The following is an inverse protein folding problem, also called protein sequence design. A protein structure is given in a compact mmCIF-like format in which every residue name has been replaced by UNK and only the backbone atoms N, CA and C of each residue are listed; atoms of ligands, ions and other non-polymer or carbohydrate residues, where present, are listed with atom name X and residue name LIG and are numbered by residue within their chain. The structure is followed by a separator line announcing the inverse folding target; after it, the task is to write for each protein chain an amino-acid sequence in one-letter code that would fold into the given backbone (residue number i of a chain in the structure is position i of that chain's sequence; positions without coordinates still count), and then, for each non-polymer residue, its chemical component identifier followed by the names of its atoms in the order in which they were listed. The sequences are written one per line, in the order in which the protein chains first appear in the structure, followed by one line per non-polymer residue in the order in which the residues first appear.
data_IF_910719063915
#
_entry.id   IF_910719063915
#
_cell.length_a   1.000
_cell.length_b   1.000
_cell.length_c   1.000
_cell.angle_alpha   90.00
_cell.angle_beta   90.00
_cell.angle_gamma   90.00
#
_symmetry.space_group_name_H-M   'P 1'
#
loop_
_entity.id
_entity.type
_entity.pdbx_description
1 polymer ?
#
# COMPACT_ATOMS: atom_id res chain seq x y z
N UNK A 1 -25.44 79.45 -25.66
CA UNK A 1 -24.92 78.11 -26.10
C UNK A 1 -24.92 76.85 -26.94
N UNK A 2 -24.00 76.20 -27.20
CA UNK A 2 -23.62 75.64 -28.40
C UNK A 2 -24.14 74.23 -28.38
N UNK A 3 -24.87 73.50 -28.89
CA UNK A 3 -24.78 71.92 -29.39
C UNK A 3 -23.44 71.23 -30.15
N UNK A 4 -23.03 70.40 -29.41
CA UNK A 4 -22.68 69.07 -30.01
C UNK A 4 -22.43 68.68 -31.90
N UNK A 5 -21.04 68.05 -31.87
CA UNK A 5 -20.91 67.06 -32.13
C UNK A 5 -19.21 66.68 -32.24
N UNK A 6 -19.22 65.37 -32.52
CA UNK A 6 -17.83 64.52 -32.78
C UNK A 6 -18.12 64.81 -34.43
N UNK A 7 -16.89 64.68 -35.17
CA UNK A 7 -15.93 63.45 -35.42
C UNK A 7 -14.65 63.83 -35.87
N UNK A 8 -13.59 62.56 -35.68
CA UNK A 8 -12.72 62.21 -36.96
C UNK A 8 -11.32 63.23 -37.23
N UNK A 9 -10.13 61.87 -36.90
CA UNK A 9 -8.91 61.52 -37.39
C UNK A 9 -8.81 62.78 -38.72
N UNK A 10 -7.47 62.33 -39.16
CA UNK A 10 -6.59 62.85 -40.35
C UNK A 10 -5.29 62.98 -40.44
N UNK A 11 -4.25 62.11 -41.08
CA UNK A 11 -2.59 62.32 -41.19
C UNK A 11 -1.64 62.97 -40.30
N UNK A 12 -0.36 62.06 -40.47
CA UNK A 12 1.18 62.14 -40.64
C UNK A 12 1.64 63.03 -41.32
N UNK A 13 3.18 63.25 -41.04
CA UNK A 13 4.40 62.67 -40.85
C UNK A 13 5.17 64.19 -39.76
N UNK A 14 6.18 63.55 -39.53
CA UNK A 14 7.57 62.41 -40.10
C UNK A 14 8.60 62.12 -38.71
N UNK A 15 9.39 61.14 -38.85
CA UNK A 15 10.68 61.11 -38.20
C UNK A 15 11.08 61.31 -37.27
N UNK A 16 11.25 60.41 -35.71
CA UNK A 16 12.74 59.88 -35.81
C UNK A 16 12.81 58.39 -35.51
N UNK A 17 13.24 57.37 -35.95
CA UNK A 17 13.29 56.09 -35.24
C UNK A 17 14.57 56.43 -33.96
N UNK A 18 13.28 55.79 -33.09
CA UNK A 18 13.77 54.33 -31.73
C UNK A 18 13.72 53.34 -31.69
N UNK A 19 14.74 52.56 -31.30
CA UNK A 19 14.80 50.99 -32.00
C UNK A 19 14.00 50.54 -30.46
N UNK A 20 13.17 50.12 -30.62
CA UNK A 20 12.59 49.55 -29.22
C UNK A 20 12.31 47.85 -29.67
N UNK A 21 13.26 47.38 -28.46
CA UNK A 21 13.20 45.87 -28.35
C UNK A 21 12.13 45.19 -27.74
N UNK A 22 11.64 44.25 -28.95
CA UNK A 22 10.08 43.90 -28.26
C UNK A 22 10.18 43.67 -26.85
N UNK A 23 8.75 43.91 -26.04
CA UNK A 23 8.24 43.64 -24.59
C UNK A 23 8.33 41.85 -24.59
N UNK A 24 8.48 41.02 -25.45
CA UNK A 24 8.47 40.16 -25.58
C UNK A 24 10.06 39.83 -25.66
N UNK A 25 10.90 40.09 -26.06
CA UNK A 25 12.76 39.94 -25.74
C UNK A 25 13.04 40.30 -24.43
N UNK A 26 12.56 41.38 -23.75
CA UNK A 26 12.88 41.95 -22.51
C UNK A 26 12.19 40.47 -21.69
N UNK A 27 11.09 39.79 -21.77
CA UNK A 27 10.38 39.32 -21.04
C UNK A 27 11.41 38.07 -21.17
N UNK A 28 11.58 37.50 -22.46
CA UNK A 28 12.22 36.33 -22.66
C UNK A 28 13.92 35.83 -21.77
N UNK A 29 14.71 37.54 -21.97
CA UNK A 29 15.70 37.59 -21.39
C UNK A 29 15.46 37.55 -19.74
N UNK A 30 14.08 38.56 -19.06
CA UNK A 30 14.18 37.95 -17.55
C UNK A 30 13.58 36.38 -16.98
N UNK A 31 12.86 35.77 -17.94
CA UNK A 31 12.46 34.55 -17.48
C UNK A 31 13.59 33.86 -17.90
N UNK A 32 14.82 33.93 -18.48
CA UNK A 32 16.15 33.02 -18.97
C UNK A 32 16.66 33.60 -17.63
N UNK A 33 16.68 34.45 -17.00
CA UNK A 33 17.41 34.87 -15.90
C UNK A 33 17.01 34.04 -14.12
N UNK A 34 15.61 33.99 -14.35
CA UNK A 34 14.80 33.80 -13.39
C UNK A 34 15.10 32.10 -13.32
N UNK A 35 15.22 31.74 -15.13
CA UNK A 35 15.89 30.25 -15.06
C UNK A 35 16.64 29.53 -14.55
N UNK A 36 17.77 30.95 -14.55
CA UNK A 36 19.43 29.96 -14.21
C UNK A 36 19.44 30.54 -12.64
N UNK A 37 18.88 31.45 -11.89
CA UNK A 37 19.21 31.75 -10.51
C UNK A 37 18.30 30.78 -10.11
N UNK A 38 16.83 30.31 -10.63
CA UNK A 38 16.19 28.77 -9.71
C UNK A 38 16.77 27.65 -10.29
N UNK A 39 17.92 27.16 -11.20
CA UNK A 39 19.01 26.49 -11.24
C UNK A 39 19.94 26.22 -9.87
N UNK A 40 20.61 27.35 -10.05
CA UNK A 40 21.36 27.93 -9.23
C UNK A 40 21.31 27.27 -7.53
N UNK A 41 19.30 27.98 -7.47
CA UNK A 41 18.93 27.40 -6.22
C UNK A 41 18.82 25.87 -5.78
N UNK A 42 19.00 25.04 -6.90
CA UNK A 42 18.32 23.69 -6.88
C UNK A 42 19.47 22.93 -6.93
N UNK A 43 21.32 23.51 -7.51
CA UNK A 43 22.06 23.04 -7.44
C UNK A 43 22.92 23.20 -5.66
N UNK A 44 22.66 24.48 -4.96
CA UNK A 44 22.61 24.43 -3.35
C UNK A 44 21.93 23.80 -2.47
N UNK A 45 20.85 23.87 -2.98
CA UNK A 45 19.52 23.03 -2.43
C UNK A 45 20.11 21.33 -2.56
N UNK A 46 20.73 20.46 -3.93
CA UNK A 46 21.41 19.69 -3.73
C UNK A 46 22.68 19.45 -3.26
N UNK A 47 23.33 20.66 -2.98
CA UNK A 47 24.36 20.20 -2.78
C UNK A 47 24.49 20.19 -0.86
N UNK A 48 23.20 21.18 -0.48
CA UNK A 48 23.11 21.60 0.88
C UNK A 48 22.43 19.64 1.33
N UNK A 49 21.93 18.86 0.61
CA UNK A 49 21.59 17.69 0.49
C UNK A 49 22.39 16.38 0.73
N UNK A 50 23.48 16.44 -0.02
CA UNK A 50 24.58 15.88 -0.52
C UNK A 50 25.79 16.23 0.25
N UNK A 51 25.82 17.23 1.24
CA UNK A 51 27.17 17.27 1.66
C UNK A 51 27.06 16.91 3.40
N UNK A 52 26.51 16.84 3.84
CA UNK A 52 26.14 16.07 4.78
C UNK A 52 26.65 14.93 4.69
N UNK A 53 27.02 13.97 4.40
CA UNK A 53 27.31 12.57 3.24
C UNK A 53 28.96 12.42 3.12
N UNK A 54 29.73 11.58 3.48
CA UNK A 54 31.15 11.50 3.23
C UNK A 54 32.08 12.30 4.29
N UNK A 55 33.17 12.27 5.28
CA UNK A 55 33.88 11.10 5.83
C UNK A 55 34.30 10.90 6.88
N UNK A 56 33.82 9.99 8.02
CA UNK A 56 34.45 9.50 9.06
C UNK A 56 34.21 7.96 9.32
N UNK A 57 34.54 7.41 8.17
CA UNK A 57 34.34 5.89 8.20
C UNK A 57 35.74 5.12 8.97
N UNK A 58 35.58 4.98 10.42
CA UNK A 58 35.97 4.11 11.63
C UNK A 58 35.02 4.03 12.75
N UNK A 59 33.76 3.88 12.91
CA UNK A 59 33.22 3.10 13.64
C UNK A 59 32.14 2.86 13.38
N UNK A 60 31.49 1.49 13.33
CA UNK A 60 30.44 0.89 12.60
C UNK A 60 29.16 1.57 13.68
N UNK A 61 28.32 2.86 13.03
CA UNK A 61 26.88 3.09 13.95
C UNK A 61 26.49 2.33 14.39
N UNK A 62 26.26 2.29 15.81
CA UNK A 62 25.43 1.17 16.52
C UNK A 62 24.01 1.47 16.71
N UNK A 63 23.47 2.73 15.46
CA UNK A 63 22.24 3.12 15.58
C UNK A 63 22.11 3.30 14.09
N UNK A 64 20.56 2.69 14.10
CA UNK A 64 20.02 2.75 12.89
C UNK A 64 19.15 4.44 12.73
N UNK A 65 19.05 5.19 12.26
CA UNK A 65 18.54 6.71 12.44
C UNK A 65 17.06 6.22 11.18
N UNK A 66 16.30 5.71 12.25
CA UNK A 66 15.09 5.32 12.22
C UNK A 66 13.77 6.63 11.94
N UNK A 67 13.66 6.97 11.08
CA UNK A 67 12.72 8.27 11.42
C UNK A 67 11.11 7.55 11.77
N UNK A 68 11.34 7.97 12.84
CA UNK A 68 10.14 6.99 13.68
C UNK A 68 8.56 8.03 13.39
N UNK A 69 7.92 6.94 12.86
CA UNK A 69 6.66 7.07 12.56
C UNK A 69 5.89 6.97 13.94
N UNK A 70 5.41 8.47 14.47
CA UNK A 70 4.65 8.63 15.88
C UNK A 70 3.28 8.39 15.51
N UNK A 71 3.17 7.29 15.65
CA UNK A 71 1.43 7.06 15.80
C UNK A 71 0.60 7.23 17.30
N UNK A 72 -0.48 7.55 17.28
CA UNK A 72 -1.24 8.03 18.08
C UNK A 72 -1.75 6.69 19.06
N UNK A 73 -1.63 6.54 20.30
CA UNK A 73 -2.19 4.70 20.57
C UNK A 73 -3.47 4.36 21.03
N UNK A 74 -4.28 5.85 20.83
CA UNK A 74 -5.58 5.83 20.74
C UNK A 74 -6.16 5.89 19.07
N UNK A 75 -4.74 6.08 17.95
CA UNK A 75 -5.93 5.70 16.31
C UNK A 75 -6.51 4.59 15.97
N UNK A 76 -6.93 4.73 15.60
CA UNK A 76 -7.88 3.39 15.30
C UNK A 76 -7.38 2.69 14.03
N UNK A 77 -7.18 1.77 13.31
CA UNK A 77 -6.79 0.91 12.69
C UNK A 77 -7.31 -0.31 12.18
N UNK A 78 -7.38 -0.14 10.94
CA UNK A 78 -8.07 -1.32 10.55
C UNK A 78 -7.23 -2.60 10.58
N UNK A 79 -8.09 -3.66 10.95
CA UNK A 79 -7.45 -5.09 10.83
C UNK A 79 -8.22 -5.96 10.49
N UNK A 80 -7.88 -6.49 9.50
CA UNK A 80 -8.80 -8.33 8.66
C UNK A 80 -8.35 -9.23 9.44
N UNK A 81 -9.07 -9.72 9.69
CA UNK A 81 -8.82 -11.51 9.50
C UNK A 81 -8.73 -12.41 8.77
N UNK A 82 -7.04 -12.90 8.20
CA UNK A 82 -7.08 -13.45 7.15
C UNK A 82 -7.14 -15.32 7.65
N UNK A 83 -7.70 -15.79 8.62
CA UNK A 83 -8.07 -16.96 9.23
C UNK A 83 -9.31 -17.55 8.62
N UNK A 84 -9.67 -18.75 8.19
CA UNK A 84 -11.15 -19.00 8.25
C UNK A 84 -11.62 -19.15 9.26
N UNK A 85 -12.76 -19.17 9.89
CA UNK A 85 -13.68 -19.19 11.44
C UNK A 85 -13.24 -18.47 12.38
N UNK A 86 -13.09 -18.50 13.44
CA UNK A 86 -13.41 -17.31 14.53
C UNK A 86 -11.76 -16.98 15.31
N UNK A 87 -11.60 -15.69 14.60
CA UNK A 87 -9.87 -15.38 15.21
C UNK A 87 -10.32 -14.63 16.94
N UNK A 88 -9.71 -14.97 18.05
CA UNK A 88 -9.40 -14.37 19.00
C UNK A 88 -8.36 -14.12 19.16
N UNK A 89 -8.44 -12.32 19.76
CA UNK A 89 -7.02 -12.02 19.94
C UNK A 89 -7.13 -11.37 21.38
N UNK A 90 -5.92 -11.36 22.09
CA UNK A 90 -6.23 -11.08 23.79
C UNK A 90 -5.00 -9.48 23.65
N UNK A 91 -5.57 -8.32 24.23
CA UNK A 91 -5.02 -7.36 24.12
C UNK A 91 -4.93 -6.65 25.73
N UNK A 92 -4.35 -6.90 25.98
CA UNK A 92 -3.78 -6.86 27.14
C UNK A 92 -5.22 -6.90 28.68
N UNK A 93 -5.71 -7.96 28.21
CA UNK A 93 -7.22 -8.58 28.74
C UNK A 93 -8.56 -8.38 28.49
N UNK A 94 -8.31 -7.09 27.06
CA UNK A 94 -9.75 -7.06 25.76
C UNK A 94 -9.14 -8.20 25.50
N UNK A 95 -10.61 -9.02 24.71
CA UNK A 95 -10.95 -10.05 24.53
C UNK A 95 -11.18 -9.16 22.87
N UNK A 96 -11.05 -9.39 22.08
CA UNK A 96 -11.09 -9.06 20.58
C UNK A 96 -11.71 -10.05 19.50
N UNK A 97 -12.61 -10.25 19.05
CA UNK A 97 -13.03 -11.68 18.30
C UNK A 97 -13.19 -11.48 17.04
N UNK A 98 -12.81 -11.82 16.10
CA UNK A 98 -13.45 -12.00 14.69
C UNK A 98 -13.95 -12.71 14.12
N UNK A 99 -15.27 -13.14 13.80
CA UNK A 99 -15.98 -14.17 13.34
C UNK A 99 -15.67 -15.22 12.31
N UNK A 100 -15.32 -14.43 11.17
CA UNK A 100 -15.14 -15.11 9.62
C UNK A 100 -14.11 -14.46 9.02
N UNK A 101 -13.12 -15.18 8.04
CA UNK A 101 -12.79 -14.90 7.25
C UNK A 101 -12.05 -13.47 6.27
N UNK A 102 -12.05 -12.54 6.09
CA UNK A 102 -11.89 -11.20 5.37
C UNK A 102 -12.84 -10.34 6.59
N UNK A 103 -13.27 -10.62 7.67
CA UNK A 103 -13.95 -9.44 8.29
C UNK A 103 -12.83 -8.19 9.14
N UNK A 104 -13.48 -7.15 8.85
CA UNK A 104 -12.51 -5.99 8.88
C UNK A 104 -13.05 -5.45 10.46
N UNK A 105 -12.12 -5.20 11.34
CA UNK A 105 -12.57 -4.61 12.72
C UNK A 105 -11.76 -3.21 12.75
N UNK A 106 -12.05 -2.31 13.53
CA UNK A 106 -11.06 -0.99 14.07
C UNK A 106 -10.24 -1.58 15.47
N UNK A 107 -9.12 -1.39 15.68
CA UNK A 107 -8.28 -1.62 16.85
C UNK A 107 -7.55 -0.63 17.38
N UNK A 108 -7.79 -0.01 18.29
CA UNK A 108 -6.22 0.86 18.55
C UNK A 108 -4.86 0.23 18.11
N UNK A 109 -3.89 1.00 18.30
CA UNK A 109 -2.93 1.02 17.82
C UNK A 109 -2.15 0.69 19.40
N UNK A 110 -2.65 0.66 20.37
CA UNK A 110 -2.11 0.10 21.63
C UNK A 110 -2.53 -1.16 21.85
N UNK A 111 -3.74 -1.79 21.54
CA UNK A 111 -4.08 -3.19 21.56
C UNK A 111 -3.37 -3.89 20.36
N UNK A 112 -3.39 -3.39 19.37
CA UNK A 112 -2.63 -4.10 18.52
C UNK A 112 -1.15 -4.82 19.04
N UNK A 113 -0.76 -3.00 19.15
CA UNK A 113 1.20 -3.24 19.80
C UNK A 113 1.00 -4.37 21.10
N UNK A 114 0.22 -4.37 21.71
CA UNK A 114 -0.17 -5.52 22.89
C UNK A 114 0.02 -7.32 21.96
N UNK A 115 -0.90 -7.31 20.95
CA UNK A 115 -1.48 -8.41 20.86
C UNK A 115 0.34 -9.22 19.94
N UNK A 116 0.79 -8.09 18.87
CA UNK A 116 2.07 -8.58 18.44
C UNK A 116 3.06 -8.78 19.48
N UNK A 117 3.01 -7.76 20.56
CA UNK A 117 4.56 -8.31 21.72
C UNK A 117 4.04 -9.68 22.19
N UNK A 118 3.03 -10.18 22.29
CA UNK A 118 2.40 -11.23 23.23
C UNK A 118 2.38 -12.34 22.03
N UNK A 119 2.01 -12.19 20.94
CA UNK A 119 1.73 -13.26 19.75
C UNK A 119 1.81 -12.49 18.33
N UNK A 120 3.32 -12.47 18.00
CA UNK A 120 4.02 -11.95 16.95
C UNK A 120 3.37 -13.09 15.83
N UNK A 121 3.34 -14.23 16.05
CA UNK A 121 3.24 -15.31 15.06
C UNK A 121 2.04 -15.26 14.39
N UNK A 122 0.66 -13.89 15.11
CA UNK A 122 -0.48 -14.33 14.45
C UNK A 122 -0.43 -13.11 13.49
N UNK A 123 0.99 -12.58 13.60
CA UNK A 123 0.50 -11.38 12.18
C UNK A 123 2.38 -12.10 11.40
N UNK A 124 2.87 -12.62 11.82
CA UNK A 124 3.82 -13.03 11.20
C UNK A 124 3.65 -13.97 9.89
N UNK A 125 2.44 -15.31 10.31
CA UNK A 125 2.08 -16.31 9.81
C UNK A 125 1.01 -15.62 8.85
N UNK A 126 0.28 -14.47 8.85
CA UNK A 126 -0.23 -13.59 8.56
C UNK A 126 -1.93 -14.46 8.43
N UNK A 127 -2.45 -14.31 9.93
CA UNK A 127 -3.55 -14.76 10.50
C UNK A 127 -4.21 -13.50 10.45
N UNK A 128 -3.40 -12.03 10.40
CA UNK A 128 -4.05 -11.03 10.78
C UNK A 128 -3.28 -9.76 9.81
N UNK A 129 -4.20 -9.47 8.68
CA UNK A 129 -3.67 -7.86 8.21
C UNK A 129 -4.03 -6.86 8.28
N UNK A 130 -2.98 -6.20 9.03
CA UNK A 130 -3.06 -4.55 9.01
C UNK A 130 -3.21 -3.85 7.40
N UNK A 131 -4.36 -3.38 7.83
CA UNK A 131 -5.01 -2.10 6.55
C UNK A 131 -4.19 -1.04 6.89
N UNK A 132 -2.93 -1.03 7.39
CA UNK A 132 -2.47 0.35 7.24
C UNK A 132 -0.61 0.60 7.13
N UNK A 133 -0.26 1.04 6.21
CA UNK A 133 1.25 0.98 5.78
C UNK A 133 2.22 1.72 6.79
N UNK A 134 1.56 2.77 7.54
CA UNK A 134 2.01 3.59 8.59
C UNK A 134 2.48 2.72 9.81
N UNK A 135 1.34 1.84 10.30
CA UNK A 135 1.31 1.07 11.00
C UNK A 135 2.16 0.43 10.55
N UNK A 136 2.67 -0.63 9.84
CA UNK A 136 2.89 -1.64 9.40
C UNK A 136 4.96 -1.45 9.59
N UNK A 137 5.04 -0.10 9.00
CA UNK A 137 6.07 0.39 9.49
C UNK A 137 6.37 1.05 10.28
N UNK A 138 5.71 1.35 11.07
CA UNK A 138 5.73 1.57 12.85
C UNK A 138 5.86 0.62 14.15
N UNK A 139 6.08 -0.96 13.00
CA UNK A 139 5.72 -2.20 13.90
C UNK A 139 6.90 -2.89 13.24
N UNK A 140 8.10 -2.12 12.64
CA UNK A 140 9.05 -2.88 11.81
C UNK A 140 8.49 -4.24 10.98
N UNK A 141 7.35 -4.41 10.28
CA UNK A 141 6.72 -5.06 9.79
C UNK A 141 6.89 -5.80 8.22
N UNK A 142 7.60 -4.76 7.59
CA UNK A 142 7.54 -4.60 6.02
C UNK A 142 7.98 -5.63 5.53
N UNK A 143 9.19 -6.35 6.12
CA UNK A 143 9.75 -7.29 5.49
C UNK A 143 8.89 -9.19 5.68
N UNK A 144 7.77 -8.72 6.63
CA UNK A 144 6.81 -9.76 6.38
C UNK A 144 5.68 -9.52 5.57
N UNK A 145 5.49 -8.32 5.33
CA UNK A 145 4.68 -8.07 4.66
C UNK A 145 5.04 -7.75 2.50
N UNK A 146 6.10 -8.07 2.76
CA UNK A 146 6.43 -8.09 0.87
C UNK A 146 6.08 -9.68 0.33
N UNK A 147 6.03 -10.67 1.19
CA UNK A 147 5.10 -11.83 1.04
C UNK A 147 4.02 -12.13 1.26
N UNK A 148 3.36 -11.25 1.97
CA UNK A 148 1.57 -11.12 2.22
C UNK A 148 0.80 -10.87 1.09
N UNK A 149 -0.04 -12.28 0.97
CA UNK A 149 -1.29 -11.98 0.23
C UNK A 149 -2.49 -11.70 0.43
N UNK A 150 -3.03 -11.13 -0.83
CA UNK A 150 -4.46 -10.66 -0.50
C UNK A 150 -5.64 -11.15 -0.03
N UNK A 151 -6.88 -10.70 0.73
CA UNK A 151 -7.77 -11.32 0.61
C UNK A 151 -8.31 -12.02 -0.35
N UNK A 152 -8.16 -11.09 -1.35
CA UNK A 152 -8.89 -11.94 -2.84
C UNK A 152 -8.29 -12.90 -3.67
N UNK A 153 -6.68 -12.50 -3.35
CA UNK A 153 -5.97 -13.68 -3.74
C UNK A 153 -6.33 -15.20 -4.01
N UNK A 154 -6.12 -15.42 -2.01
CA UNK A 154 -6.54 -16.10 -1.32
C UNK A 154 -8.07 -16.94 -1.96
N UNK A 155 -9.01 -15.72 -2.04
CA UNK A 155 -10.44 -16.36 -2.29
C UNK A 155 -10.28 -16.88 -4.00
N UNK A 156 -9.43 -16.63 -4.89
CA UNK A 156 -9.07 -16.51 -6.48
C UNK A 156 -8.42 -17.91 -6.88
N UNK A 157 -7.43 -18.41 -5.17
CA UNK A 157 -6.44 -19.57 -5.87
C UNK A 157 -7.16 -20.50 -6.83
N UNK A 158 -8.34 -20.90 -6.39
CA UNK A 158 -9.37 -22.10 -7.28
C UNK A 158 -9.32 -21.42 -8.86
N UNK A 159 -9.38 -20.17 -9.11
CA UNK A 159 -9.13 -20.01 -10.11
C UNK A 159 -7.49 -19.91 -11.40
N UNK A 160 -6.74 -20.19 -10.59
CA UNK A 160 -5.22 -20.81 -11.04
C UNK A 160 -5.36 -22.24 -12.04
N UNK A 161 -4.49 -22.07 -13.33
CA UNK A 161 -4.16 -23.56 -13.51
C UNK A 161 -3.90 -24.71 -12.46
N UNK A 162 -4.14 -25.61 -12.42
CA UNK A 162 -3.91 -26.75 -11.28
C UNK A 162 -2.32 -27.39 -11.03
N UNK A 163 -1.67 -26.60 -11.70
CA UNK A 163 -0.13 -26.82 -11.66
C UNK A 163 0.20 -25.50 -10.97
N UNK A 164 0.07 -24.45 -11.19
CA UNK A 164 -0.01 -23.28 -10.10
C UNK A 164 -0.67 -23.30 -9.05
N UNK A 165 -1.94 -23.98 -8.77
CA UNK A 165 -2.59 -23.97 -7.75
C UNK A 165 -1.51 -24.66 -6.45
N UNK A 166 -1.01 -25.88 -6.69
CA UNK A 166 -0.27 -26.77 -6.01
C UNK A 166 1.07 -25.86 -5.66
N UNK A 167 2.03 -25.45 -6.20
CA UNK A 167 2.60 -24.02 -6.20
C UNK A 167 2.41 -22.95 -5.24
N UNK A 168 1.29 -22.66 -5.52
CA UNK A 168 0.97 -21.36 -4.76
C UNK A 168 0.74 -21.58 -3.41
N UNK A 169 -0.05 -22.73 -3.00
CA UNK A 169 -0.48 -23.49 -1.64
C UNK A 169 0.89 -23.65 -1.42
N UNK A 170 1.47 -24.47 -1.81
CA UNK A 170 3.14 -24.71 -0.94
C UNK A 170 3.92 -23.36 -0.48
N UNK A 171 3.20 -22.15 -1.07
CA UNK A 171 4.27 -20.84 -0.70
C UNK A 171 3.84 -20.53 -0.04
N UNK A 172 2.53 -20.39 0.74
CA UNK A 172 1.92 -20.11 2.12
C UNK A 172 1.86 -20.71 2.93
N UNK A 173 1.84 -19.50 4.03
CA UNK A 173 2.13 -20.16 5.43
C UNK A 173 1.28 -20.95 5.69
N UNK A 174 1.72 -21.68 6.66
CA UNK A 174 0.68 -23.03 7.00
C UNK A 174 -0.86 -22.23 7.43
N UNK A 175 -1.46 -21.45 8.06
CA UNK A 175 -2.53 -20.78 8.26
C UNK A 175 -3.46 -20.56 7.10
N UNK A 176 -2.52 -19.96 5.83
CA UNK A 176 -3.24 -19.12 5.07
C UNK A 176 -3.61 -20.32 4.04
N UNK A 177 -2.57 -21.22 3.81
CA UNK A 177 -2.63 -22.64 3.40
C UNK A 177 -4.43 -23.32 3.96
N UNK A 178 -4.14 -23.45 4.98
CA UNK A 178 -5.68 -23.89 5.79
C UNK A 178 -6.99 -23.12 5.31
N UNK A 179 -6.64 -22.16 5.56
CA UNK A 179 -7.79 -20.86 5.35
C UNK A 179 -8.22 -21.28 3.90
N UNK A 180 -7.44 -20.88 2.37
CA UNK A 180 -7.42 -21.35 1.44
C UNK A 180 -8.40 -22.84 1.30
N UNK A 181 -7.66 -23.45 1.57
CA UNK A 181 -8.23 -25.36 1.68
C UNK A 181 -9.75 -24.97 2.05
N UNK A 182 -9.99 -24.56 3.13
CA UNK A 182 -11.19 -24.00 3.91
C UNK A 182 -12.04 -23.75 3.09
N UNK A 183 -11.87 -22.22 2.41
CA UNK A 183 -12.64 -21.28 1.36
C UNK A 183 -13.16 -22.21 0.24
N UNK A 184 -11.88 -22.96 -0.24
CA UNK A 184 -12.40 -24.30 -1.47
C UNK A 184 -13.44 -25.37 -0.84
N UNK A 185 -13.38 -25.95 0.42
CA UNK A 185 -13.81 -26.70 1.06
C UNK A 185 -15.66 -26.14 0.93
N UNK A 186 -15.87 -25.15 1.46
CA UNK A 186 -16.52 -24.46 2.01
C UNK A 186 -17.60 -24.05 0.60
N UNK A 187 -16.62 -23.08 -0.57
CA UNK A 187 -17.64 -22.88 -1.84
C UNK A 187 -17.55 -24.50 -2.44
N UNK A 188 -17.10 -25.59 -2.23
CA UNK A 188 -17.74 -26.69 -2.84
C UNK A 188 -18.98 -27.60 -2.48
N UNK A 189 -18.88 -27.10 -0.68
CA UNK A 189 -20.12 -27.40 -0.16
C UNK A 189 -21.11 -27.12 -0.56
N UNK A 190 -21.39 -25.22 -0.90
CA UNK A 190 -22.26 -24.23 -0.89
C UNK A 190 -22.59 -24.40 -2.85
N UNK A 191 -22.14 -25.29 -3.15
CA UNK A 191 -22.50 -25.53 -4.57
C UNK A 191 -22.29 -24.53 -5.58
N UNK A 192 -21.33 -23.63 -5.22
CA UNK A 192 -20.53 -22.69 -6.27
C UNK A 192 -19.87 -23.22 -7.12
N UNK A 193 -20.45 -22.79 -9.14
CA UNK A 193 -20.10 -23.34 -9.63
C UNK A 193 -18.31 -22.67 -10.30
N UNK A 194 -18.10 -22.07 -9.29
CA UNK A 194 -16.22 -21.98 -8.98
C UNK A 194 -15.44 -22.78 -8.57
N UNK A 195 -15.97 -23.86 -8.29
CA UNK A 195 -15.20 -24.67 -7.48
C UNK A 195 -15.67 -25.99 -8.25
N UNK A 196 -16.02 -25.80 -9.39
CA UNK A 196 -16.74 -27.31 -10.24
C UNK A 196 -15.89 -28.12 -10.79
N UNK A 197 -14.57 -27.47 -11.06
CA UNK A 197 -13.61 -28.22 -11.45
C UNK A 197 -12.92 -29.37 -11.16
N UNK A 198 -13.31 -30.67 -11.50
CA UNK A 198 -13.06 -31.69 -10.70
C UNK A 198 -11.31 -32.05 -11.21
N UNK A 199 -10.93 -31.35 -12.22
CA UNK A 199 -9.09 -31.90 -12.39
C UNK A 199 -8.50 -30.95 -11.04
N UNK A 200 -9.20 -30.05 -11.06
CA UNK A 200 -8.67 -28.53 -9.95
C UNK A 200 -8.88 -29.73 -8.42
N UNK A 201 -10.04 -29.90 -8.36
CA UNK A 201 -10.43 -30.87 -7.11
C UNK A 201 -9.63 -31.81 -6.92
N UNK A 202 -9.42 -32.63 -7.82
CA UNK A 202 -8.68 -34.02 -7.61
C UNK A 202 -6.67 -33.73 -7.35
N UNK A 203 -6.70 -32.57 -7.95
CA UNK A 203 -5.25 -32.50 -7.49
C UNK A 203 -5.20 -31.92 -6.54
N UNK A 204 -5.88 -30.70 -6.04
CA UNK A 204 -5.94 -30.35 -4.13
C UNK A 204 -6.31 -31.60 -3.45
N UNK A 205 -7.23 -32.27 -3.52
CA UNK A 205 -7.44 -33.59 -2.75
C UNK A 205 -6.17 -34.43 -2.54
N UNK A 206 -5.20 -34.83 -3.67
CA UNK A 206 -4.07 -35.32 -3.93
C UNK A 206 -2.82 -35.18 -2.81
N UNK A 207 -2.73 -33.22 -3.07
CA UNK A 207 -1.63 -32.80 -2.44
C UNK A 207 -2.35 -32.60 -0.56
N UNK A 208 -3.56 -32.51 -0.15
CA UNK A 208 -3.83 -32.62 1.07
C UNK A 208 -3.59 -33.90 1.93
N UNK A 209 -3.93 -35.17 0.53
CA UNK A 209 -4.05 -36.20 1.30
C UNK A 209 -5.42 -36.95 1.49
N UNK A 210 -6.73 -36.11 0.92
CA UNK A 210 -8.16 -36.62 1.65
C UNK A 210 -9.29 -35.65 0.69
N UNK A 211 -10.20 -36.73 0.28
CA UNK A 211 -11.23 -36.26 -0.71
C UNK A 211 -11.85 -34.97 0.02
N UNK A 212 -11.63 -33.72 -0.80
CA UNK A 212 -11.87 -31.92 -0.33
C UNK A 212 -13.74 -32.19 -0.54
N UNK A 213 -13.99 -33.52 -1.41
CA UNK A 213 -15.19 -33.00 -1.92
C UNK A 213 -16.09 -34.68 -0.69
N UNK A 214 -15.42 -35.39 -0.08
CA UNK A 214 -15.93 -35.66 1.39
C UNK A 214 -16.03 -34.84 2.58
N UNK A 215 -14.82 -33.72 2.58
CA UNK A 215 -14.87 -33.01 3.14
C UNK A 215 -15.87 -31.64 3.56
N UNK A 216 -16.45 -31.92 2.52
CA UNK A 216 -17.68 -30.66 2.21
C UNK A 216 -18.53 -31.03 1.98
N UNK A 217 -19.31 -32.65 2.47
CA UNK A 217 -20.39 -33.06 2.52
C UNK A 217 -20.47 -33.14 4.19
N UNK A 218 -18.92 -33.36 5.12
CA UNK A 218 -19.34 -32.81 6.45
C UNK A 218 -19.31 -30.93 7.21
N UNK A 219 -19.85 -30.53 6.05
CA UNK A 219 -19.79 -28.98 6.66
C UNK A 219 -20.84 -28.11 5.89
#
# INVERSE_FOLDING_TARGET
MAPIKKPETVSAPTETTVVTKSQVEIENEFLKTQLEEMKKMIESLKVATTTSETVNSQNGSLFIDESQIAIPSNKLIPVMSMVSGSLNLDANGKRILFRDFGTTQQISFEDLRAVYNTHPVIIEDGWLLIQNIDVVKALYLENKYENFVSKKFIEDIITLPADEIIKTLSNLTQSLRTTAIDIIIKGISERNNKFSDLNKIQVISDYIGQDINELAKNR
#
